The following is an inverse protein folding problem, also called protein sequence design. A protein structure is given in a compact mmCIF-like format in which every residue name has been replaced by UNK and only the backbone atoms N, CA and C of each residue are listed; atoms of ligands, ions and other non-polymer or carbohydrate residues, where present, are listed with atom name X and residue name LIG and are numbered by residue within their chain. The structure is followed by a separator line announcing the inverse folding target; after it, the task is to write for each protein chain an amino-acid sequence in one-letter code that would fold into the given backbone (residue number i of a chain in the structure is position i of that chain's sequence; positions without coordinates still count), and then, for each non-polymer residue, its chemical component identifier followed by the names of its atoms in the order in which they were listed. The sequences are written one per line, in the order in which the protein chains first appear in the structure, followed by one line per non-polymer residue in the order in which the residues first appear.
data_IF_225949251378
#
_entry.id   IF_225949251378
#
_cell.length_a   1.000
_cell.length_b   1.000
_cell.length_c   1.000
_cell.angle_alpha   90.00
_cell.angle_beta   90.00
_cell.angle_gamma   90.00
#
_symmetry.space_group_name_H-M   'P 1'
#
loop_
_entity.id
_entity.type
_entity.pdbx_description
1 polymer ?
#
# COMPACT_ATOMS: atom_id res chain seq x y z
N UNK A 1 -13.11 -7.72 -1.83
CA UNK A 1 -11.82 -8.15 -2.32
C UNK A 1 -11.14 -8.03 -0.93
N UNK A 2 -9.83 -8.57 -1.37
CA UNK A 2 -8.47 -8.48 -0.10
C UNK A 2 -7.76 -7.56 -0.99
N UNK A 3 -7.35 -6.46 -0.02
CA UNK A 3 -6.86 -4.91 -0.03
C UNK A 3 -5.89 -5.08 1.13
N UNK A 4 -4.76 -5.13 0.29
CA UNK A 4 -3.12 -4.86 1.21
C UNK A 4 -3.10 -3.28 1.45
N UNK A 5 -3.08 -2.85 2.46
CA UNK A 5 -2.88 -1.11 2.54
C UNK A 5 -1.23 -0.72 3.23
N UNK A 6 -0.58 -0.33 2.28
CA UNK A 6 0.71 -0.05 2.77
C UNK A 6 0.35 1.72 3.44
N UNK A 7 0.76 1.60 5.02
CA UNK A 7 1.26 2.75 5.56
C UNK A 7 2.65 3.32 5.62
N UNK A 8 3.10 4.28 5.43
CA UNK A 8 4.80 4.74 5.53
C UNK A 8 4.63 6.17 6.23
N UNK A 9 5.07 6.47 7.62
CA UNK A 9 5.22 7.46 8.65
C UNK A 9 3.98 8.55 8.84
N UNK A 10 3.71 8.77 9.83
CA UNK A 10 2.38 9.37 10.96
C UNK A 10 2.56 11.14 9.97
N UNK A 11 1.57 11.40 10.56
CA UNK A 11 1.40 13.34 9.95
C UNK A 11 -0.50 12.28 9.07
N UNK A 12 -0.57 13.59 8.02
CA UNK A 12 -2.19 14.13 7.77
C UNK A 12 -2.44 12.52 7.36
N UNK A 13 -1.21 11.52 5.94
CA UNK A 13 -1.29 10.67 5.41
C UNK A 13 -1.85 9.56 6.59
N UNK A 14 -1.73 9.26 7.67
CA UNK A 14 -2.28 8.37 8.51
C UNK A 14 -3.60 8.45 8.69
N UNK A 15 -4.32 9.59 9.06
CA UNK A 15 -6.00 10.07 8.49
C UNK A 15 -6.48 9.22 8.01
N UNK A 16 -5.88 9.75 6.63
CA UNK A 16 -6.14 8.99 5.27
C UNK A 16 -6.03 7.86 4.50
N UNK A 17 -5.39 7.22 5.56
CA UNK A 17 -5.07 5.50 5.55
C UNK A 17 -6.15 4.86 6.36
N UNK A 18 -6.46 5.30 7.41
CA UNK A 18 -7.56 5.03 8.64
C UNK A 18 -8.66 5.25 7.77
N UNK A 19 -8.95 6.83 7.18
CA UNK A 19 -10.57 6.70 6.85
C UNK A 19 -10.83 5.88 5.37
N UNK A 20 -9.29 5.54 4.24
CA UNK A 20 -9.69 4.99 3.33
C UNK A 20 -9.88 3.71 4.03
N UNK A 21 -9.33 2.78 4.86
CA UNK A 21 -9.03 1.10 5.17
C UNK A 21 -11.22 1.37 5.82
N UNK A 22 -11.75 2.35 6.80
CA UNK A 22 -13.06 2.27 7.10
C UNK A 22 -13.68 2.27 5.67
N UNK A 23 -13.45 3.05 4.81
CA UNK A 23 -14.17 3.21 3.46
C UNK A 23 -14.63 1.44 2.50
N UNK A 24 -13.34 0.55 2.69
CA UNK A 24 -12.93 -0.08 1.78
C UNK A 24 -13.65 -1.18 2.82
N UNK A 25 -13.71 -1.45 3.73
CA UNK A 25 -14.51 -2.00 5.23
C UNK A 25 -15.64 -1.71 4.61
N UNK A 26 -16.55 -1.14 4.72
CA UNK A 26 -18.18 -0.59 4.62
C UNK A 26 -18.08 -0.94 3.06
N UNK A 27 -17.53 -0.54 2.27
CA UNK A 27 -18.00 -1.46 1.14
C UNK A 27 -17.62 -3.18 0.95
N UNK A 28 -17.53 -3.31 2.18
CA UNK A 28 -17.46 -5.31 1.92
C UNK A 28 -16.09 -5.88 1.91
N UNK A 29 -14.74 -4.71 1.48
CA UNK A 29 -13.73 -5.97 1.44
C UNK A 29 -13.16 -6.44 3.06
N UNK A 30 -12.26 -7.14 2.27
CA UNK A 30 -11.31 -7.31 3.70
C UNK A 30 -10.04 -7.08 3.42
N UNK A 31 -9.36 -5.73 4.87
CA UNK A 31 -8.50 -5.42 4.58
C UNK A 31 -7.59 -5.19 5.96
N UNK A 32 -6.06 -5.65 5.34
CA UNK A 32 -4.99 -5.90 6.15
C UNK A 32 -4.24 -4.31 5.79
N UNK A 33 -3.85 -3.61 7.16
CA UNK A 33 -2.54 -3.11 6.86
C UNK A 33 -0.85 -3.51 7.52
N UNK A 34 -0.21 -3.04 6.45
CA UNK A 34 1.49 -3.16 6.60
C UNK A 34 2.20 -1.84 6.71
N UNK A 35 2.44 -1.86 8.30
CA UNK A 35 3.55 -0.84 8.34
C UNK A 35 4.89 -0.93 8.16
N UNK A 36 5.89 -0.04 6.96
CA UNK A 36 6.35 -0.29 6.50
C UNK A 36 7.82 0.72 7.26
N UNK A 37 7.05 0.77 8.23
CA UNK A 37 8.15 1.49 8.79
C UNK A 37 8.88 -0.28 10.32
N UNK A 38 8.04 -1.11 10.15
CA UNK A 38 8.30 -1.86 10.89
C UNK A 38 8.64 -3.17 9.86
N UNK A 39 7.87 -3.33 8.98
CA UNK A 39 7.47 -5.10 8.22
C UNK A 39 8.66 -4.50 6.94
N UNK A 40 9.53 -3.85 6.85
CA UNK A 40 10.01 -3.97 5.87
C UNK A 40 11.56 -3.93 5.03
N UNK A 41 11.91 -4.83 4.60
CA UNK A 41 11.25 -5.28 2.80
C UNK A 41 10.53 -6.86 2.79
N UNK A 42 11.76 -7.06 3.88
CA UNK A 42 11.11 -9.17 3.79
C UNK A 42 9.93 -9.32 3.75
N UNK A 43 9.33 -8.79 5.50
CA UNK A 43 8.39 -8.90 6.11
C UNK A 43 6.70 -8.37 4.79
N UNK A 44 6.95 -7.68 4.11
CA UNK A 44 6.12 -7.18 3.59
C UNK A 44 5.84 -8.50 2.12
N UNK A 45 6.91 -8.68 1.55
CA UNK A 45 6.83 -9.91 0.76
C UNK A 45 6.02 -10.96 1.02
N UNK A 46 6.46 -11.56 2.49
CA UNK A 46 5.48 -12.88 3.13
C UNK A 46 4.27 -12.19 3.38
N UNK A 47 3.78 -10.98 3.62
CA UNK A 47 2.21 -10.58 3.56
C UNK A 47 1.59 -10.56 2.53
N UNK A 48 2.26 -10.40 1.39
CA UNK A 48 1.79 -10.57 0.45
C UNK A 48 1.56 -12.14 -0.29
N UNK A 49 2.14 -12.50 -0.18
CA UNK A 49 1.92 -13.81 -0.43
C UNK A 49 1.34 -14.56 0.99
N UNK A 50 0.76 -14.33 2.10
CA UNK A 50 0.25 -15.04 2.92
C UNK A 50 -1.46 -14.36 2.46
N UNK A 51 -1.65 -13.02 2.90
CA UNK A 51 -2.84 -12.91 2.48
C UNK A 51 -3.31 -12.72 0.80
N UNK A 52 -2.51 -13.09 0.19
CA UNK A 52 -2.88 -12.83 -1.22
C UNK A 52 -3.70 -11.77 -2.03
N UNK A 53 -3.69 -10.79 -1.79
CA UNK A 53 -4.49 -9.92 -1.50
C UNK A 53 -4.65 -9.46 -3.66
N UNK A 54 -6.31 -8.86 -3.88
CA UNK A 54 -6.90 -8.83 -5.11
C UNK A 54 -5.81 -7.49 -5.48
N UNK A 55 -5.66 -6.01 -4.40
CA UNK A 55 -4.88 -5.27 -4.71
C UNK A 55 -4.55 -4.73 -3.69
N UNK A 56 -3.20 -3.88 -4.18
CA UNK A 56 -2.67 -3.36 -3.22
C UNK A 56 -2.74 -1.78 -3.19
N UNK A 57 -2.89 -1.37 -1.90
CA UNK A 57 -2.94 0.27 -1.83
C UNK A 57 -2.02 1.15 -1.01
N UNK A 58 -1.28 1.88 -1.78
CA UNK A 58 -0.84 3.31 -0.71
C UNK A 58 -1.42 4.86 -0.78
N UNK A 59 -0.56 5.40 -0.35
CA UNK A 59 -0.86 6.71 -0.62
C UNK A 59 0.85 7.88 -1.09
N UNK A 60 0.55 8.47 -1.87
CA UNK A 60 1.97 8.73 -2.65
C UNK A 60 2.94 8.04 -3.11
N UNK A 61 4.10 7.74 -3.08
CA UNK A 61 5.05 6.61 -3.43
C UNK A 61 5.63 5.71 -2.44
N UNK A 62 4.84 5.70 -1.61
CA UNK A 62 5.17 5.10 -0.27
C UNK A 62 5.17 3.21 -0.81
N UNK A 63 6.23 2.57 -0.08
CA UNK A 63 6.06 0.90 -0.17
C UNK A 63 6.50 0.78 -1.66
N UNK A 64 6.01 1.45 -2.86
CA UNK A 64 6.31 1.24 -4.45
C UNK A 64 7.95 1.05 -3.93
N UNK A 65 8.89 0.17 -3.79
CA UNK A 65 10.15 0.29 -4.54
C UNK A 65 9.81 -0.64 -5.58
N UNK A 66 11.01 -0.78 -6.80
CA UNK A 66 10.68 -1.53 -7.81
C UNK A 66 10.86 -2.94 -7.12
N UNK A 67 11.43 -4.13 -6.55
CA UNK A 67 11.46 -5.18 -6.22
C UNK A 67 9.88 -5.32 -5.75
N UNK A 68 9.44 -4.14 -4.76
CA UNK A 68 7.99 -4.95 -4.48
C UNK A 68 7.26 -4.78 -5.92
N UNK A 69 7.19 -3.93 -6.78
CA UNK A 69 6.77 -3.91 -8.17
C UNK A 69 6.67 -4.98 -8.93
N UNK A 70 7.82 -4.94 -8.57
CA UNK A 70 8.21 -6.51 -9.87
C UNK A 70 7.62 -7.66 -9.32
N UNK A 71 7.51 -7.88 -7.49
CA UNK A 71 6.60 -9.26 -7.46
C UNK A 71 5.08 -8.99 -7.72
N UNK A 72 4.57 -7.79 -7.21
CA UNK A 72 3.34 -7.33 -8.04
C UNK A 72 2.66 -7.85 -9.13
N UNK A 73 3.67 -7.52 -10.20
CA UNK A 73 3.79 -7.61 -11.19
C UNK A 73 3.69 -9.16 -12.02
N UNK A 74 4.89 -9.63 -11.27
CA UNK A 74 4.67 -11.63 -11.57
C UNK A 74 3.31 -11.71 -11.14
N UNK A 75 2.42 -11.21 -9.75
CA UNK A 75 1.58 -12.17 -9.48
C UNK A 75 0.24 -11.76 -9.80
N UNK A 76 0.44 -10.46 -11.09
CA UNK A 76 -1.17 -10.15 -11.77
C UNK A 76 -1.59 -9.07 -10.66
N UNK A 77 -0.97 -8.59 -9.42
CA UNK A 77 -1.70 -8.14 -8.30
C UNK A 77 -1.96 -6.39 -8.72
N UNK A 78 -3.09 -6.13 -8.53
CA UNK A 78 -3.50 -4.41 -8.80
C UNK A 78 -2.68 -3.40 -8.04
N UNK A 79 -2.07 -2.73 -8.16
CA UNK A 79 -1.48 -1.70 -7.12
C UNK A 79 -1.74 -0.32 -7.52
N UNK A 80 -2.30 0.02 -6.36
CA UNK A 80 -2.34 1.64 -6.47
C UNK A 80 -2.25 2.36 -5.62
N UNK A 81 -2.34 3.71 -5.68
CA UNK A 81 -1.38 5.29 -5.40
C UNK A 81 -2.36 6.40 -5.26
N UNK A 82 -2.77 6.48 -4.14
CA UNK A 82 -3.50 7.95 -4.24
C UNK A 82 -2.49 8.73 -4.23
N UNK A 83 -2.39 9.72 -5.11
CA UNK A 83 -1.34 10.77 -4.47
C UNK A 83 -1.98 11.86 -4.61
N UNK A 84 -1.95 12.35 -2.85
CA UNK A 84 -2.56 13.50 -2.06
C UNK A 84 -1.54 14.89 -2.06
N UNK A 85 -0.42 14.52 -2.55
CA UNK A 85 0.42 16.05 -2.79
C UNK A 85 0.55 15.86 -4.18
N UNK A 86 1.80 16.63 -4.19
CA UNK A 86 1.90 16.91 -6.07
C UNK A 86 2.86 15.67 -6.35
N UNK A 87 2.77 14.91 -7.25
CA UNK A 87 3.33 13.62 -7.45
C UNK A 87 5.05 14.35 -7.50
N UNK A 88 5.46 14.86 -8.22
CA UNK A 88 6.71 15.13 -8.81
C UNK A 88 7.68 15.79 -7.72
N UNK A 89 7.01 15.81 -6.59
CA UNK A 89 7.85 16.52 -5.44
C UNK A 89 8.97 15.77 -4.92
N UNK A 90 9.15 14.87 -5.14
CA UNK A 90 10.29 13.65 -4.84
C UNK A 90 10.61 13.22 -6.25
N UNK A 91 10.53 13.66 -7.48
CA UNK A 91 11.64 13.53 -8.33
C UNK A 91 12.91 13.71 -8.61
N UNK A 92 13.64 12.79 -8.62
CA UNK A 92 15.04 13.94 -9.27
C UNK A 92 15.08 14.43 -10.64
N UNK A 93 15.37 15.54 -10.02
CA UNK A 93 16.22 17.16 -11.24
C UNK A 93 16.61 16.50 -11.93
#
# INVERSE_FOLDING_TARGET
MKVLVLQSYGGAGEFIIEDSIDGFRRLGNTVEKVDLNEDFPINLLNKIKEFYPDFVFTIDHNGFLRPIIDELNKKEILHVSWFTGYPLHWAPK
#
